data_IF_393526495193
#
_entry.id   IF_393526495193
#
_cell.length_a   1.000
_cell.length_b   1.000
_cell.length_c   1.000
_cell.angle_alpha   90.00
_cell.angle_beta   90.00
_cell.angle_gamma   90.00
#
_symmetry.space_group_name_H-M   'P 1'
#
loop_
_entity.id
_entity.type
_entity.pdbx_description
1 polymer ?
#
# COMPACT_ATOMS: atom_id res chain seq x y z
N UNK A 1 -17.69 8.80 2.07
CA UNK A 1 -16.36 8.07 3.21
C UNK A 1 -15.71 9.61 3.28
N UNK A 2 -15.14 10.52 4.54
CA UNK A 2 -14.66 11.43 4.84
C UNK A 2 -13.07 11.51 4.00
N UNK A 3 -12.46 11.73 2.80
CA UNK A 3 -11.12 12.03 2.69
C UNK A 3 -10.18 11.76 3.27
N UNK A 4 -10.27 12.45 4.68
CA UNK A 4 -9.86 11.99 6.04
C UNK A 4 -9.08 11.21 6.28
N UNK A 5 -10.33 10.17 6.10
CA UNK A 5 -10.20 8.89 7.04
C UNK A 5 -8.82 8.49 5.95
N UNK A 6 -9.44 8.31 4.69
CA UNK A 6 -8.33 7.64 3.82
C UNK A 6 -6.78 7.79 4.40
N UNK A 7 -6.81 9.55 4.50
CA UNK A 7 -5.36 9.90 4.73
C UNK A 7 -4.69 9.00 6.51
N UNK A 8 -5.55 8.81 7.29
CA UNK A 8 -5.82 8.40 8.34
C UNK A 8 -4.81 6.83 8.32
N UNK A 9 -6.00 6.08 7.43
CA UNK A 9 -5.52 4.72 6.93
C UNK A 9 -4.13 4.87 6.57
N UNK A 10 -3.52 5.51 5.68
CA UNK A 10 -2.48 5.19 5.02
C UNK A 10 -1.54 5.55 5.95
N UNK A 11 -1.56 6.57 7.05
CA UNK A 11 -0.61 6.66 8.30
C UNK A 11 -0.55 6.08 9.10
N UNK A 12 -1.73 5.38 9.36
CA UNK A 12 -1.87 4.85 10.91
C UNK A 12 -1.89 2.98 10.80
N UNK A 13 -1.70 2.30 9.25
CA UNK A 13 -1.76 1.26 9.09
C UNK A 13 -0.81 0.85 7.51
N UNK A 14 -0.91 1.86 6.31
CA UNK A 14 -0.30 1.19 5.14
C UNK A 14 0.94 1.76 5.81
N UNK A 15 1.41 2.81 6.21
CA UNK A 15 2.79 3.19 5.79
C UNK A 15 3.39 2.46 6.77
N UNK A 16 3.18 2.31 8.53
CA UNK A 16 3.98 1.65 9.45
C UNK A 16 4.02 0.09 8.90
N UNK A 17 3.06 -0.44 8.15
CA UNK A 17 3.39 -1.81 7.58
C UNK A 17 4.48 -2.00 6.47
N UNK A 18 4.72 -1.14 5.09
CA UNK A 18 5.90 -1.49 5.07
C UNK A 18 7.00 -0.69 5.01
N UNK A 19 7.57 0.47 6.34
CA UNK A 19 8.22 0.81 7.08
C UNK A 19 8.79 -0.78 8.31
N UNK A 20 7.80 -1.33 8.66
CA UNK A 20 8.22 -2.20 9.02
C UNK A 20 8.84 -3.41 8.66
N UNK A 21 8.22 -3.69 7.55
CA UNK A 21 8.77 -4.92 6.50
C UNK A 21 10.26 -4.57 5.45
N UNK A 22 10.30 -3.20 5.49
CA UNK A 22 11.43 -2.61 5.23
C UNK A 22 12.88 -3.09 5.78
N UNK A 23 12.16 -2.61 7.66
CA UNK A 23 13.91 -2.92 8.82
C UNK A 23 14.16 -4.09 8.77
N UNK A 24 12.69 -4.98 9.08
CA UNK A 24 12.30 -6.94 9.65
C UNK A 24 12.00 -7.24 8.35
N UNK A 25 12.56 -7.83 7.44
CA UNK A 25 12.23 -8.12 6.34
C UNK A 25 11.82 -9.65 6.42
N UNK A 26 12.20 -10.59 7.55
CA UNK A 26 11.78 -11.58 7.67
C UNK A 26 10.19 -12.01 8.34
N UNK A 27 9.65 -12.81 8.08
CA UNK A 27 8.13 -12.79 8.62
C UNK A 27 7.97 -13.76 9.40
N UNK A 28 8.30 -13.76 10.81
CA UNK A 28 8.30 -14.85 11.65
C UNK A 28 7.02 -15.76 11.50
N UNK A 29 5.52 -14.51 11.98
CA UNK A 29 4.73 -15.32 12.39
C UNK A 29 3.92 -15.34 10.83
N UNK A 30 3.40 -17.18 10.97
CA UNK A 30 2.09 -16.95 10.14
C UNK A 30 0.92 -16.60 9.11
N UNK A 31 0.72 -15.82 10.46
CA UNK A 31 -0.57 -15.21 10.07
C UNK A 31 -0.71 -13.72 9.53
N UNK A 32 0.56 -12.92 10.14
CA UNK A 32 1.00 -12.11 9.77
C UNK A 32 1.40 -12.09 8.25
N UNK A 33 2.01 -12.95 7.65
CA UNK A 33 2.51 -13.61 6.13
C UNK A 33 1.17 -13.46 5.47
N UNK A 34 -0.10 -14.44 5.98
CA UNK A 34 -1.04 -14.82 5.27
C UNK A 34 -1.88 -13.39 5.02
N UNK A 35 -1.90 -12.73 6.16
CA UNK A 35 -3.13 -11.59 5.83
C UNK A 35 -2.04 -10.28 5.25
N UNK A 36 -0.61 -10.75 5.13
CA UNK A 36 0.18 -9.32 4.03
C UNK A 36 -0.62 -10.19 2.69
N UNK A 37 -0.49 -11.72 2.41
CA UNK A 37 -0.74 -11.95 1.22
C UNK A 37 -2.21 -11.67 0.75
N UNK A 38 -3.00 -11.64 1.68
CA UNK A 38 -4.82 -11.50 1.42
C UNK A 38 -4.90 -10.36 0.93
N UNK A 39 -3.83 -9.06 2.14
CA UNK A 39 -4.39 -7.40 1.90
C UNK A 39 -4.03 -7.57 0.71
N UNK A 40 -2.79 -7.98 -0.27
CA UNK A 40 -2.29 -7.51 -0.99
C UNK A 40 -3.21 -8.02 -2.30
N UNK A 41 -3.85 -9.28 -3.07
CA UNK A 41 -4.42 -9.47 -3.37
C UNK A 41 -5.77 -8.80 -2.87
N UNK A 42 -6.57 -8.57 -2.46
CA UNK A 42 -7.44 -7.31 -2.08
C UNK A 42 -7.28 -6.34 -2.98
N UNK A 43 -6.24 -5.49 -2.62
CA UNK A 43 -5.56 -4.37 -3.28
C UNK A 43 -5.40 -4.23 -4.64
N UNK A 44 -4.98 -5.77 -5.08
CA UNK A 44 -4.80 -5.03 -6.56
C UNK A 44 -6.17 -5.13 -6.85
N UNK A 45 -6.98 -6.36 -6.54
CA UNK A 45 -8.61 -6.52 -7.04
C UNK A 45 -9.48 -4.93 -7.17
N UNK A 46 -9.49 -4.35 -6.25
CA UNK A 46 -10.18 -3.39 -5.45
C UNK A 46 -9.21 -2.07 -6.81
N UNK A 47 -8.52 -1.75 -6.60
CA UNK A 47 -7.75 -0.85 -7.48
C UNK A 47 -7.87 -1.32 -8.80
N UNK A 48 -7.87 -2.52 -8.92
CA UNK A 48 -8.58 -3.12 -10.95
C UNK A 48 -9.69 -2.34 -11.36
N UNK A 49 -10.56 -2.65 -10.26
CA UNK A 49 -11.76 -2.33 -10.47
C UNK A 49 -12.10 -1.11 -10.98
N UNK A 50 -11.46 -0.56 -9.76
CA UNK A 50 -11.55 1.09 -9.86
C UNK A 50 -11.04 1.93 -10.78
N UNK A 51 -9.98 1.16 -11.00
CA UNK A 51 -9.27 1.93 -12.71
C UNK A 51 -9.81 1.37 -13.92
N UNK A 52 -10.21 0.48 -13.82
CA UNK A 52 -11.36 -0.49 -15.30
C UNK A 52 -12.68 0.97 -15.46
N UNK A 53 -13.18 1.20 -13.60
CA UNK A 53 -14.72 1.81 -13.84
C UNK A 53 -14.47 3.05 -14.16
N UNK A 54 -13.05 3.79 -13.61
CA UNK A 54 -12.79 5.37 -14.06
C UNK A 54 -12.58 5.30 -15.36
N UNK A 55 -11.73 4.83 -16.06
CA UNK A 55 -11.31 4.77 -17.30
C UNK A 55 -12.67 4.37 -18.08
N UNK A 56 -13.33 3.82 -18.23
CA UNK A 56 -14.68 3.10 -18.86
C UNK A 56 -15.93 4.15 -18.68
N UNK A 57 -15.68 5.07 -17.92
CA UNK A 57 -16.76 6.24 -17.42
C UNK A 57 -15.94 7.58 -17.60
N UNK A 58 -15.04 8.06 -17.24
CA UNK A 58 -14.40 9.14 -18.00
C UNK A 58 -13.14 9.29 -18.46
N UNK A 59 -13.03 8.13 -19.46
CA UNK A 59 -11.49 8.18 -19.91
C UNK A 59 -10.13 8.22 -19.16
N UNK A 60 -10.41 8.56 -17.85
CA UNK A 60 -9.08 9.12 -16.68
C UNK A 60 -8.56 7.99 -15.98
N UNK A 61 -7.33 8.11 -16.23
CA UNK A 61 -6.33 6.87 -15.31
C UNK A 61 -5.90 7.83 -13.75
N UNK A 62 -6.68 6.67 -12.93
CA UNK A 62 -5.86 7.66 -11.69
C UNK A 62 -4.21 6.79 -11.83
N UNK A 63 -3.49 7.53 -11.67
CA UNK A 63 -2.22 6.92 -10.71
C UNK A 63 -2.16 6.00 -9.61
N UNK A 64 -3.03 6.73 -8.57
CA UNK A 64 -3.17 5.89 -7.43
C UNK A 64 -3.54 4.25 -7.66
N UNK A 65 -4.39 4.14 -8.49
CA UNK A 65 -4.86 3.08 -8.52
C UNK A 65 -3.65 2.23 -9.38
N UNK A 66 -2.87 2.80 -10.48
CA UNK A 66 -1.85 2.29 -10.75
C UNK A 66 -0.79 1.76 -10.08
N UNK A 67 -0.54 2.71 -8.80
CA UNK A 67 0.91 2.35 -8.16
C UNK A 67 0.55 1.52 -7.53
N UNK A 68 -1.35 0.91 -6.61
CA UNK A 68 -1.45 -0.35 -5.97
C UNK A 68 -1.71 -1.62 -6.57
N UNK A 69 -1.62 -1.40 -7.94
CA UNK A 69 -1.94 -2.62 -8.72
C UNK A 69 -0.63 -2.94 -9.22
N UNK A 70 0.17 -2.33 -8.94
CA UNK A 70 2.02 -2.50 -9.76
C UNK A 70 3.05 -2.34 -8.86
N UNK A 71 2.84 -1.72 -7.80
CA UNK A 71 3.78 -1.77 -6.73
C UNK A 71 3.07 -2.33 -5.63
N UNK A 72 2.38 -1.60 -4.79
CA UNK A 72 1.66 -1.78 -3.53
C UNK A 72 1.50 -3.00 -3.05
N UNK A 73 0.22 -3.45 -4.05
CA UNK A 73 -0.24 -4.98 -3.96
C UNK A 73 1.02 -6.10 -3.88
N UNK A 74 1.51 -6.00 -5.60
CA UNK A 74 2.58 -7.47 -5.83
C UNK A 74 3.79 -7.20 -4.57
N UNK A 75 4.15 -6.31 -3.88
CA UNK A 75 5.00 -6.35 -2.84
C UNK A 75 4.69 -6.64 -1.51
N UNK A 76 3.43 -6.65 -1.44
CA UNK A 76 2.76 -7.86 0.01
C UNK A 76 2.87 -8.99 -0.01
N UNK A 77 2.01 -9.44 -1.79
CA UNK A 77 1.77 -10.24 -2.22
C UNK A 77 3.31 -11.13 -1.90
N UNK A 78 4.48 -10.90 -2.72
CA UNK A 78 6.04 -10.85 -2.25
C UNK A 78 5.99 -11.34 -1.28
N UNK A 79 6.14 -10.83 -0.11
CA UNK A 79 6.37 -10.43 1.30
C UNK A 79 5.66 -11.38 2.18
N UNK A 80 4.49 -11.50 1.67
CA UNK A 80 3.32 -12.46 2.83
C UNK A 80 3.38 -14.07 2.02
N UNK A 81 3.70 -14.76 0.57
CA UNK A 81 4.04 -15.86 -0.07
C UNK A 81 5.54 -16.11 0.31
N UNK A 82 6.82 -15.31 0.51
CA UNK A 82 7.91 -15.81 0.51
C UNK A 82 8.33 -15.40 2.32
N UNK A 83 7.08 -15.00 3.00
CA UNK A 83 7.53 -15.04 4.14
C UNK A 83 8.60 -14.45 4.69
N UNK A 84 9.14 -13.36 3.45
CA UNK A 84 10.35 -12.51 3.69
C UNK A 84 9.83 -11.52 2.59
N UNK A 85 10.92 -10.54 2.50
CA UNK A 85 11.01 -9.45 1.57
C UNK A 85 12.38 -8.90 1.47
N UNK A 86 13.36 -10.00 0.88
CA UNK A 86 14.75 -9.58 0.72
C UNK A 86 15.47 -8.09 -0.08
N UNK A 87 15.95 -7.71 0.06
CA UNK A 87 17.21 -7.00 -0.74
C UNK A 87 17.00 -7.11 -2.24
N UNK A 88 16.37 -6.29 -3.22
CA UNK A 88 16.25 -4.70 -2.60
C UNK A 88 14.78 -4.25 -2.48
N UNK A 89 13.82 -5.46 -2.09
CA UNK A 89 12.51 -4.94 -1.69
C UNK A 89 12.38 -4.34 -0.30
N UNK A 90 12.88 -4.74 0.22
CA UNK A 90 12.61 -4.13 1.56
C UNK A 90 13.23 -2.82 1.87
N UNK A 91 14.18 -2.45 0.62
CA UNK A 91 14.60 -0.55 0.64
C UNK A 91 13.28 0.37 -0.33
N UNK A 92 12.83 -0.81 -1.49
CA UNK A 92 11.65 -0.12 -1.74
C UNK A 92 9.95 0.19 -0.86
N UNK A 93 10.02 -1.18 -0.13
CA UNK A 93 9.16 -0.88 1.06
C UNK A 93 9.23 0.24 2.02
N UNK A 94 10.66 0.39 2.21
CA UNK A 94 11.14 1.92 3.31
C UNK A 94 10.72 2.85 2.43
N UNK A 95 11.26 3.21 0.85
CA UNK A 95 11.01 4.38 -0.02
C UNK A 95 9.22 4.85 0.01
N UNK A 96 8.64 3.55 -0.32
CA UNK A 96 7.22 3.60 -0.24
C UNK A 96 6.95 4.10 1.07
N UNK A 97 7.10 3.46 2.58
CA UNK A 97 6.18 3.81 3.58
C UNK A 97 6.69 5.22 4.10
N UNK A 98 7.78 5.79 3.94
CA UNK A 98 8.30 6.71 4.51
C UNK A 98 7.69 7.81 3.06
N UNK A 99 7.71 7.64 2.41
CA UNK A 99 7.06 8.84 0.87
C UNK A 99 5.22 8.83 1.15
N UNK A 100 4.66 7.54 1.89
CA UNK A 100 3.10 7.66 2.13
C UNK A 100 3.08 8.68 3.26
N UNK A 101 4.21 7.73 4.39
CA UNK A 101 3.67 8.93 5.73
C UNK A 101 3.98 10.18 5.23
N UNK A 102 4.68 10.77 4.81
CA UNK A 102 4.96 12.08 4.63
C UNK A 102 3.68 12.91 3.64
N UNK A 103 3.62 12.28 2.90
CA UNK A 103 2.65 13.02 1.62
C UNK A 103 1.08 12.78 2.64
N UNK A 104 0.93 11.35 2.95
CA UNK A 104 -0.39 11.97 4.03
C UNK A 104 -0.77 12.34 5.09
N UNK A 105 0.00 12.31 5.95
CA UNK A 105 0.25 13.52 7.02
C UNK A 105 0.44 14.90 6.34
N UNK A 106 1.20 15.25 5.21
CA UNK A 106 0.70 16.85 4.56
C UNK A 106 -0.79 17.14 4.20
N UNK A 107 -1.55 16.00 3.60
CA UNK A 107 -2.46 15.98 3.20
C UNK A 107 -3.50 16.36 4.44
N UNK A 108 -3.45 15.70 5.45
CA UNK A 108 -4.00 15.52 6.19
C UNK A 108 -4.17 16.66 7.17
N UNK A 109 -3.11 17.33 7.35
CA UNK A 109 -2.50 18.56 8.15
C UNK A 109 -3.50 19.65 7.03
N UNK A 110 -3.38 19.69 5.55
CA UNK A 110 -3.93 20.36 4.99
C UNK A 110 -5.56 20.08 4.94
N UNK A 111 -6.57 19.32 5.29
CA UNK A 111 -7.55 19.05 5.35
C UNK A 111 -8.11 19.77 6.98
N UNK A 112 -7.61 19.93 7.92
CA UNK A 112 -7.93 20.21 9.05
C UNK A 112 -7.86 22.16 9.22
N UNK A 113 -7.37 22.64 7.84
CA UNK A 113 -7.19 23.93 7.63
C UNK A 113 -7.79 24.84 6.36
#
# INVERSE_FOLDING_TARGET
MDISIIYLIHILFSAPIFIYLGYYPEIKNNYVAKGLLLLGIIIILYHAYHLYSHYTISQQISWVNIIHMICVGPLLIFAGYNKSLPHPWSQISLIMGYGALINFSMKYYKSLH
#
